data_IF_387733429486
#
_entry.id   IF_387733429486
#
_cell.length_a   1.000
_cell.length_b   1.000
_cell.length_c   1.000
_cell.angle_alpha   90.00
_cell.angle_beta   90.00
_cell.angle_gamma   90.00
#
_symmetry.space_group_name_H-M   'P 1'
#
loop_
_entity.id
_entity.type
_entity.pdbx_description
1 polymer ?
#
# COMPACT_ATOMS: atom_id res chain seq x y z
N UNK A 1 -8.18 -10.45 0.07
CA UNK A 1 -8.86 -9.45 0.43
C UNK A 1 -8.67 -8.55 -1.18
N UNK A 2 -9.44 -7.94 -1.27
CA UNK A 2 -9.25 -6.58 -2.51
C UNK A 2 -8.53 -5.56 -2.69
N UNK A 3 -7.38 -5.30 -3.41
CA UNK A 3 -6.02 -4.51 -3.30
C UNK A 3 -7.38 -3.25 -3.52
N UNK A 4 -6.98 -2.61 -2.30
CA UNK A 4 -7.11 -1.04 -2.37
C UNK A 4 -6.08 -0.14 -2.68
N UNK A 5 -6.40 0.78 -3.96
CA UNK A 5 -4.87 1.72 -4.33
C UNK A 5 -4.84 2.83 -3.42
N UNK A 6 -3.49 3.17 -2.72
CA UNK A 6 -3.61 4.70 -2.05
C UNK A 6 -4.05 5.75 -3.13
N UNK A 7 -4.78 6.35 -2.27
CA UNK A 7 -5.65 7.71 -2.81
C UNK A 7 -3.92 8.51 -3.44
N UNK A 8 -4.70 9.22 -4.60
CA UNK A 8 -3.83 10.29 -4.67
C UNK A 8 -3.80 11.63 -4.28
N UNK A 9 -2.72 13.02 -4.60
CA UNK A 9 -1.74 12.49 -5.76
C UNK A 9 -0.23 12.00 -5.13
N UNK A 10 0.00 11.11 -6.25
CA UNK A 10 1.37 10.24 -6.07
C UNK A 10 2.46 10.81 -6.14
N UNK A 11 3.65 11.01 -5.41
CA UNK A 11 5.18 11.06 -6.60
C UNK A 11 5.60 10.23 -7.51
N UNK A 12 6.43 11.18 -8.23
CA UNK A 12 6.84 10.57 -9.25
C UNK A 12 6.15 9.84 -10.37
N UNK A 13 6.33 8.69 -11.12
CA UNK A 13 5.55 7.84 -12.09
C UNK A 13 5.33 6.45 -11.89
N UNK A 14 4.25 6.18 -12.05
CA UNK A 14 3.49 4.38 -11.91
C UNK A 14 4.79 3.79 -12.21
N UNK A 15 5.56 2.90 -11.30
CA UNK A 15 6.46 2.05 -12.07
C UNK A 15 6.35 0.53 -12.03
N UNK A 16 6.20 -0.32 -13.05
CA UNK A 16 6.07 -1.64 -13.03
C UNK A 16 7.63 -2.02 -13.79
N UNK A 17 7.95 -3.84 -13.16
CA UNK A 17 9.36 -4.36 -13.60
C UNK A 17 9.48 -4.39 -15.16
N UNK A 18 10.30 -4.60 -15.56
CA UNK A 18 10.38 -4.67 -17.24
C UNK A 18 10.39 -6.34 -17.41
N UNK A 19 10.80 -6.69 -16.65
CA UNK A 19 11.16 -8.48 -16.59
C UNK A 19 10.80 -9.05 -14.74
N UNK A 20 10.71 -10.73 -15.38
CA UNK A 20 10.64 -11.17 -14.01
C UNK A 20 12.05 -11.17 -12.90
N UNK A 21 13.07 -10.92 -13.64
CA UNK A 21 14.18 -10.66 -13.12
C UNK A 21 14.33 -9.11 -11.50
N UNK A 22 14.26 -8.37 -13.02
CA UNK A 22 13.81 -7.34 -12.31
C UNK A 22 13.00 -6.75 -11.59
N UNK A 23 11.62 -7.52 -11.84
CA UNK A 23 10.41 -7.89 -10.55
C UNK A 23 10.90 -8.40 -9.19
N UNK A 24 12.03 -10.15 -9.37
CA UNK A 24 12.42 -10.73 -8.24
C UNK A 24 13.37 -9.55 -7.33
N UNK A 25 14.13 -8.80 -7.98
CA UNK A 25 15.37 -8.50 -6.97
C UNK A 25 14.94 -6.93 -6.54
N UNK A 26 13.72 -6.47 -6.95
CA UNK A 26 12.72 -4.98 -6.51
C UNK A 26 12.32 -5.98 -5.00
N UNK A 27 11.30 -7.07 -5.38
CA UNK A 27 10.97 -7.89 -3.91
C UNK A 27 11.73 -8.35 -3.06
N UNK A 28 12.65 -8.69 -3.72
CA UNK A 28 13.48 -9.16 -2.34
C UNK A 28 14.31 -7.80 -1.50
N UNK A 29 14.47 -7.20 -2.25
CA UNK A 29 14.97 -5.74 -1.57
C UNK A 29 14.60 -5.03 -1.03
N UNK A 30 13.11 -4.71 -1.22
CA UNK A 30 11.99 -4.03 -0.67
C UNK A 30 11.30 -5.26 0.29
N UNK A 31 10.42 -6.03 -0.21
CA UNK A 31 9.08 -6.54 0.46
C UNK A 31 9.73 -7.74 1.55
N UNK A 32 11.34 -8.27 1.07
CA UNK A 32 12.06 -8.70 2.20
C UNK A 32 12.47 -8.36 3.57
N UNK A 33 12.15 -6.95 3.28
CA UNK A 33 12.81 -6.15 4.69
C UNK A 33 11.65 -5.30 5.34
N UNK A 34 10.13 -5.71 4.26
CA UNK A 34 9.01 -4.66 4.60
C UNK A 34 8.05 -5.22 6.19
N UNK A 35 7.44 -4.72 6.69
CA UNK A 35 6.80 -4.92 7.84
C UNK A 35 5.50 -5.71 7.49
N UNK A 36 4.76 -5.31 5.93
CA UNK A 36 3.37 -5.55 5.62
C UNK A 36 3.61 -7.16 5.20
N UNK A 37 4.72 -7.93 5.50
CA UNK A 37 4.96 -8.94 4.34
C UNK A 37 5.75 -9.81 4.89
N UNK A 38 5.30 -10.80 6.16
CA UNK A 38 6.21 -11.59 6.77
C UNK A 38 5.97 -12.79 6.37
N UNK A 39 5.39 -13.00 5.19
CA UNK A 39 5.32 -14.38 3.92
C UNK A 39 6.87 -13.92 3.23
N UNK A 40 6.90 -13.01 2.56
CA UNK A 40 8.51 -12.27 2.13
C UNK A 40 9.82 -12.19 2.81
N UNK A 41 9.52 -12.08 4.46
CA UNK A 41 10.56 -12.00 5.01
C UNK A 41 10.84 -13.38 6.37
N UNK A 42 9.74 -14.13 6.35
CA UNK A 42 10.20 -15.10 7.02
C UNK A 42 10.10 -16.56 5.79
N UNK A 43 10.03 -16.67 5.23
CA UNK A 43 10.05 -17.62 4.46
C UNK A 43 8.94 -18.74 4.73
N UNK A 44 7.87 -18.08 5.21
CA UNK A 44 6.55 -18.64 5.66
C UNK A 44 6.16 -19.27 4.35
N UNK A 45 5.51 -20.26 4.13
CA UNK A 45 4.56 -20.77 3.35
C UNK A 45 3.23 -19.90 3.00
N UNK A 46 3.00 -19.40 2.10
CA UNK A 46 1.81 -18.69 1.63
C UNK A 46 0.09 -19.06 2.25
N UNK A 47 0.61 -20.37 2.69
CA UNK A 47 -0.63 -21.06 3.10
C UNK A 47 -0.57 -20.74 4.68
N UNK A 48 0.85 -20.54 5.46
CA UNK A 48 0.89 -20.81 6.92
C UNK A 48 0.08 -18.97 7.09
N UNK A 49 0.21 -17.92 6.39
CA UNK A 49 0.37 -16.52 6.78
C UNK A 49 -1.02 -16.55 6.75
N UNK A 50 -1.30 -15.32 7.67
CA UNK A 50 -2.95 -14.98 7.91
C UNK A 50 -2.91 -13.63 6.96
N UNK A 51 -3.72 -13.40 6.94
CA UNK A 51 -4.13 -12.44 5.53
C UNK A 51 -3.72 -10.80 5.53
N UNK A 52 -3.29 -10.92 7.23
CA UNK A 52 -2.74 -9.49 7.16
C UNK A 52 -0.85 -10.06 7.67
N UNK A 53 -0.71 -10.73 6.88
CA UNK A 53 0.77 -11.02 6.50
C UNK A 53 1.63 -10.96 5.33
N UNK A 54 0.85 -10.78 4.18
CA UNK A 54 0.87 -10.93 2.87
C UNK A 54 0.94 -9.49 2.41
N UNK A 55 1.30 -8.81 1.43
CA UNK A 55 1.59 -7.79 1.16
C UNK A 55 -0.05 -7.37 -0.12
N UNK A 56 -1.17 -7.12 -0.04
CA UNK A 56 -1.41 -7.18 -1.24
C UNK A 56 -1.11 -6.44 -2.66
N UNK A 57 -0.39 -5.73 -2.23
CA UNK A 57 1.01 -4.97 -3.50
C UNK A 57 1.15 -5.86 -4.46
N UNK A 58 1.82 -6.53 -3.74
CA UNK A 58 2.39 -7.76 -4.94
C UNK A 58 1.51 -8.24 -5.54
N UNK A 59 0.32 -8.79 -5.42
CA UNK A 59 -0.59 -9.28 -6.12
C UNK A 59 -0.69 -8.13 -7.07
N UNK A 60 -1.22 -7.52 -6.59
CA UNK A 60 -1.61 -6.07 -7.72
C UNK A 60 -0.64 -5.73 -8.71
N UNK A 61 1.16 -5.78 -8.27
CA UNK A 61 1.78 -5.55 -9.19
C UNK A 61 2.14 -6.36 -10.59
N UNK A 62 1.80 -7.80 -10.25
CA UNK A 62 1.53 -8.85 -11.36
C UNK A 62 0.49 -8.65 -12.00
N UNK A 63 -0.96 -7.85 -11.82
CA UNK A 63 -1.76 -7.35 -12.53
C UNK A 63 -1.93 -6.00 -13.42
N UNK A 64 -0.34 -5.45 -13.11
CA UNK A 64 -0.19 -3.88 -13.41
C UNK A 64 -0.89 -2.75 -12.56
N UNK A 65 -1.75 -3.19 -11.16
CA UNK A 65 -2.34 -2.17 -11.25
C UNK A 65 -1.85 -1.33 -9.67
N UNK A 66 -0.88 -2.03 -9.31
CA UNK A 66 0.02 -1.64 -8.21
C UNK A 66 0.45 -0.15 -8.56
N UNK A 67 -0.30 0.98 -7.78
CA UNK A 67 -0.02 2.62 -8.02
C UNK A 67 1.27 3.05 -7.18
N UNK A 68 1.15 2.49 -5.67
CA UNK A 68 2.45 2.75 -4.43
C UNK A 68 3.60 2.31 -5.20
N UNK A 69 3.89 1.67 -6.47
CA UNK A 69 5.59 1.48 -6.84
C UNK A 69 5.79 2.23 -7.71
N UNK A 70 6.72 3.65 -7.82
CA UNK A 70 6.91 4.62 -7.69
C UNK A 70 8.20 5.00 -8.47
N UNK A 71 8.69 5.25 -9.48
CA UNK A 71 10.03 5.84 -9.71
C UNK A 71 10.01 7.15 -9.79
N UNK A 72 10.90 7.68 -9.15
CA UNK A 72 10.83 9.34 -8.63
C UNK A 72 11.60 9.60 -9.87
N UNK A 73 11.26 10.98 -9.85
CA UNK A 73 12.12 12.05 -11.00
C UNK A 73 14.15 11.31 -10.61
N UNK A 74 14.40 11.39 -9.65
CA UNK A 74 16.40 11.26 -9.57
C UNK A 74 16.16 9.87 -10.11
N UNK A 75 15.22 8.89 -10.58
CA UNK A 75 15.24 7.91 -11.04
C UNK A 75 15.10 6.53 -10.10
N UNK A 76 15.11 6.71 -8.76
CA UNK A 76 15.36 5.80 -7.91
C UNK A 76 13.85 5.18 -7.67
N UNK A 77 13.58 4.05 -8.01
CA UNK A 77 12.00 3.25 -7.54
C UNK A 77 12.14 2.72 -6.06
N UNK A 78 10.79 3.03 -5.40
CA UNK A 78 10.42 2.60 -5.04
C UNK A 78 8.97 2.97 -4.34
N UNK A 79 8.53 1.91 -3.13
CA UNK A 79 7.06 1.23 -2.31
C UNK A 79 7.05 2.26 -2.04
N UNK A 80 6.02 3.70 -1.69
CA UNK A 80 5.43 3.95 -1.03
C UNK A 80 4.88 4.00 0.46
N UNK A 81 4.45 2.76 -0.23
CA UNK A 81 3.86 2.60 1.14
C UNK A 81 4.54 1.27 2.31
N UNK A 82 5.94 1.36 1.80
CA UNK A 82 6.59 0.22 2.14
C UNK A 82 7.01 1.31 3.78
N UNK A 83 7.39 -0.06 4.53
CA UNK A 83 7.56 0.07 6.10
C UNK A 83 8.54 -0.57 6.51
N UNK A 84 9.67 -0.20 7.49
CA UNK A 84 10.63 -1.39 7.50
C UNK A 84 10.20 -2.24 8.37
N UNK A 85 10.59 -3.61 8.55
CA UNK A 85 10.58 -4.61 9.76
C UNK A 85 10.70 -4.31 11.01
N UNK A 86 9.78 -4.13 11.55
CA UNK A 86 9.79 -3.93 13.60
C UNK A 86 9.16 -2.81 13.62
N UNK A 87 8.70 -1.81 12.23
CA UNK A 87 8.01 -1.03 12.58
C UNK A 87 6.39 -0.69 12.62
N UNK A 88 5.95 -0.41 13.61
CA UNK A 88 4.36 -0.66 13.39
C UNK A 88 3.77 0.09 11.85
N UNK A 89 2.98 -0.97 11.19
CA UNK A 89 2.31 -0.75 9.74
C UNK A 89 1.27 0.37 10.34
N UNK A 90 1.11 1.47 9.71
CA UNK A 90 -0.09 2.53 9.98
C UNK A 90 -1.28 2.57 9.88
N UNK A 91 -1.92 2.76 10.44
CA UNK A 91 -3.62 2.35 10.29
C UNK A 91 -3.78 2.75 8.47
N UNK A 92 -4.46 2.35 8.17
CA UNK A 92 -5.07 2.51 6.76
C UNK A 92 -5.88 3.99 7.06
N UNK A 93 -5.59 4.97 6.41
CA UNK A 93 -6.05 6.51 6.37
C UNK A 93 -7.34 6.27 6.08
N UNK A 94 -8.28 6.82 7.64
CA UNK A 94 -9.18 6.37 7.30
C UNK A 94 -9.74 7.91 6.69
N UNK A 95 -10.76 7.39 5.77
CA UNK A 95 -11.30 8.41 4.85
C UNK A 95 -12.30 9.84 5.20
N UNK A 96 -12.30 9.32 6.67
CA UNK A 96 -12.99 10.43 7.76
C UNK A 96 -11.99 11.57 8.53
N UNK A 97 -11.13 10.80 8.26
CA UNK A 97 -10.12 11.67 9.37
C UNK A 97 -9.28 12.69 8.40
N UNK A 98 -9.40 13.10 7.21
CA UNK A 98 -8.68 14.10 6.41
C UNK A 98 -9.66 15.40 7.41
N UNK A 99 -10.52 15.12 7.40
CA UNK A 99 -11.58 16.27 7.77
C UNK A 99 -11.12 17.10 9.42
N UNK A 100 -10.83 16.14 10.26
CA UNK A 100 -10.67 16.24 11.62
C UNK A 100 -9.38 17.39 11.24
N UNK A 101 -7.98 17.70 10.23
CA UNK A 101 -7.19 18.03 10.12
C UNK A 101 -7.08 19.00 9.00
N UNK A 102 -8.61 20.03 8.40
CA UNK A 102 -8.57 20.79 7.74
C UNK A 102 -8.00 21.44 8.44
N UNK A 103 -7.06 22.18 7.48
CA UNK A 103 -6.10 24.03 7.76
C UNK A 103 -7.56 24.34 6.73
N UNK A 104 -7.93 25.57 7.57
CA UNK A 104 -8.97 25.76 7.13
C UNK A 104 -10.65 25.54 6.66
N UNK A 105 -11.26 25.53 7.92
CA UNK A 105 -13.12 24.77 7.80
C UNK A 105 -13.50 25.24 6.84
N UNK A 106 -14.05 24.20 6.89
CA UNK A 106 -15.96 24.40 6.57
C UNK A 106 -16.88 23.00 6.61
N UNK A 107 -17.99 23.04 7.28
CA UNK A 107 -18.50 22.08 8.37
C UNK A 107 -19.36 20.94 7.70
N UNK A 108 -19.51 19.86 7.81
CA UNK A 108 -20.32 19.43 8.08
C UNK A 108 -20.91 18.20 6.76
N UNK A 109 -20.92 17.15 7.20
CA UNK A 109 -21.76 15.97 7.05
C UNK A 109 -21.20 14.56 7.20
N UNK A 110 -22.18 13.46 8.51
CA UNK A 110 -23.96 14.04 7.97
C UNK A 110 -24.07 12.23 8.37
N UNK A 111 -24.34 11.90 9.56
CA UNK A 111 -24.66 10.53 9.83
C UNK A 111 -26.46 10.37 9.97
N UNK A 112 -26.92 10.05 8.78
CA UNK A 112 -28.01 9.17 9.44
C UNK A 112 -29.22 8.18 8.03
N UNK A 113 -28.33 8.08 7.01
CA UNK A 113 -29.70 7.55 6.06
C UNK A 113 -29.87 6.10 6.86
N UNK A 114 -30.94 6.35 8.05
CA UNK A 114 -32.36 5.67 7.92
C UNK A 114 -33.87 6.44 8.07
N UNK A 115 -34.19 5.83 6.50
CA UNK A 115 -36.01 5.40 6.91
C UNK A 115 -36.29 4.71 7.05
N UNK A 116 -37.42 5.05 8.08
CA UNK A 116 -38.54 4.19 8.00
C UNK A 116 -39.64 4.98 8.95
N UNK A 117 -40.78 5.07 7.93
CA UNK A 117 -42.17 5.48 8.12
C UNK A 117 -42.67 4.67 9.58
#
# INVERSE_FOLDING_TARGET
MSYTPTPGPLPGEQWQPSNGDVGYSFLSDWCGNCARDSAMRDDCAVEDCDDNEKCEIIGASFRGEAVEWRRMPEGEVKCIAFVPAGQPIPAARCTSTSELFNIDGCAACGDTCKSRT
#
